data_IF_447358686089
#
_entry.id   IF_447358686089
#
_cell.length_a   1.000
_cell.length_b   1.000
_cell.length_c   1.000
_cell.angle_alpha   90.00
_cell.angle_beta   90.00
_cell.angle_gamma   90.00
#
_symmetry.space_group_name_H-M   'P 1'
#
loop_
_entity.id
_entity.type
_entity.pdbx_description
1 polymer ?
#
# COMPACT_ATOMS: atom_id res chain seq x y z
N UNK A 1 16.91 33.02 -4.43
CA UNK A 1 15.49 32.55 -4.95
C UNK A 1 16.39 31.44 -5.51
N UNK A 2 15.77 29.91 -5.88
CA UNK A 2 16.50 28.78 -5.97
C UNK A 2 15.25 28.33 -6.48
N UNK A 3 15.40 28.29 -8.46
CA UNK A 3 14.47 27.47 -9.30
C UNK A 3 14.96 26.20 -9.32
N UNK A 4 14.04 25.44 -9.81
CA UNK A 4 14.18 23.52 -9.69
C UNK A 4 13.31 23.25 -10.56
N UNK A 5 14.33 22.82 -12.12
CA UNK A 5 13.17 21.84 -12.77
C UNK A 5 13.74 20.55 -12.83
N UNK A 6 12.47 19.49 -12.55
CA UNK A 6 12.15 18.32 -12.55
C UNK A 6 11.53 17.70 -13.24
N UNK A 7 11.71 16.54 -13.61
CA UNK A 7 10.82 15.64 -14.45
C UNK A 7 10.71 14.68 -13.35
N UNK A 8 9.19 14.33 -13.04
CA UNK A 8 8.22 13.17 -12.04
C UNK A 8 7.67 12.21 -13.09
N UNK A 9 7.90 11.27 -12.78
CA UNK A 9 6.52 10.06 -13.24
C UNK A 9 4.81 10.59 -13.22
N UNK A 10 4.06 10.73 -14.10
CA UNK A 10 2.83 11.22 -14.34
C UNK A 10 2.21 10.10 -13.96
N UNK A 11 2.18 8.75 -13.53
CA UNK A 11 1.53 7.37 -13.17
C UNK A 11 0.50 6.92 -13.91
N UNK A 12 -0.40 5.82 -13.79
CA UNK A 12 -1.35 5.66 -14.61
C UNK A 12 -2.46 5.57 -13.74
N UNK A 13 -3.93 6.25 -14.34
CA UNK A 13 -5.09 6.25 -13.79
C UNK A 13 -5.87 5.35 -14.46
N UNK A 14 -6.18 3.93 -14.02
CA UNK A 14 -6.94 3.11 -14.64
C UNK A 14 -7.63 2.69 -13.64
N UNK A 15 -7.99 1.26 -13.71
CA UNK A 15 -8.74 0.33 -12.71
C UNK A 15 -7.96 -0.01 -11.52
N UNK A 16 -8.24 -0.45 -10.89
CA UNK A 16 -7.43 -0.72 -9.14
C UNK A 16 -6.21 -1.28 -9.64
N UNK A 17 -6.57 -2.51 -10.37
CA UNK A 17 -5.40 -3.27 -10.28
C UNK A 17 -4.33 -3.22 -11.16
N UNK A 18 -4.93 -2.21 -12.40
CA UNK A 18 -3.57 -1.25 -13.22
C UNK A 18 -3.05 -0.48 -11.88
N UNK A 19 -4.15 0.74 -11.18
CA UNK A 19 -3.21 1.32 -10.03
C UNK A 19 -2.46 0.89 -9.01
N UNK A 20 -2.05 -0.64 -8.54
CA UNK A 20 -2.06 -0.99 -7.68
C UNK A 20 -0.58 -1.74 -8.35
N UNK A 21 -0.20 -1.93 -9.26
CA UNK A 21 0.51 -2.11 -10.11
C UNK A 21 1.34 -0.90 -10.24
N UNK A 22 0.65 0.05 -11.03
CA UNK A 22 1.64 1.21 -11.28
C UNK A 22 2.38 1.81 -9.76
N UNK A 23 1.67 1.79 -8.68
CA UNK A 23 2.02 2.22 -7.56
C UNK A 23 3.29 1.48 -7.22
N UNK A 24 3.10 0.04 -6.91
CA UNK A 24 4.46 -1.09 -6.76
C UNK A 24 5.39 -0.85 -7.80
N UNK A 25 5.11 -0.42 -8.62
CA UNK A 25 6.63 -0.28 -9.82
C UNK A 25 6.92 1.15 -9.50
N UNK A 26 6.26 2.33 -8.97
CA UNK A 26 6.92 3.56 -8.64
C UNK A 26 7.50 3.38 -7.44
N UNK A 27 7.19 2.89 -6.20
CA UNK A 27 7.81 2.52 -4.83
C UNK A 27 9.18 1.58 -5.41
N UNK A 28 9.06 0.62 -6.32
CA UNK A 28 10.46 -0.33 -6.26
C UNK A 28 11.54 0.85 -7.11
N UNK A 29 10.87 1.55 -7.96
CA UNK A 29 12.09 2.48 -8.63
C UNK A 29 12.47 3.49 -7.43
N UNK A 30 11.71 4.12 -6.21
CA UNK A 30 12.11 4.64 -5.73
C UNK A 30 13.43 4.39 -3.98
N UNK A 31 12.58 2.93 -4.07
CA UNK A 31 13.53 2.58 -2.86
C UNK A 31 15.11 1.81 -3.64
N UNK A 32 14.49 1.09 -5.11
CA UNK A 32 15.89 1.00 -5.39
C UNK A 32 17.18 1.73 -6.14
N UNK A 33 16.43 2.36 -6.61
CA UNK A 33 17.29 3.25 -7.52
C UNK A 33 17.62 5.15 -7.05
N UNK A 34 16.31 5.66 -6.77
CA UNK A 34 16.28 6.96 -6.20
C UNK A 34 16.41 7.80 -5.41
N UNK A 35 16.32 6.74 -4.05
CA UNK A 35 16.79 6.96 -2.76
C UNK A 35 17.77 6.65 -2.42
N UNK A 36 19.05 5.41 -2.93
CA UNK A 36 20.17 4.93 -3.50
C UNK A 36 20.92 6.01 -3.64
N UNK A 37 20.69 6.75 -4.75
CA UNK A 37 21.21 7.84 -5.71
C UNK A 37 21.26 9.26 -4.92
N UNK A 38 20.24 9.51 -4.34
CA UNK A 38 20.34 10.68 -3.45
C UNK A 38 20.99 10.78 -2.10
N UNK A 39 21.33 9.34 -1.08
CA UNK A 39 21.77 9.00 -0.40
C UNK A 39 23.43 9.16 -0.58
N UNK A 40 23.78 8.36 -2.06
CA UNK A 40 25.29 8.86 -2.05
C UNK A 40 25.74 10.37 -2.70
N UNK A 41 24.56 11.03 -3.31
CA UNK A 41 24.82 12.25 -3.38
C UNK A 41 24.76 13.39 -2.08
N UNK A 42 24.26 13.07 -1.36
CA UNK A 42 23.93 13.92 -0.32
C UNK A 42 25.72 13.69 0.89
N UNK A 43 26.04 12.34 0.78
CA UNK A 43 26.92 12.33 0.88
C UNK A 43 28.74 13.03 0.40
N UNK A 44 28.37 12.60 -0.77
CA UNK A 44 29.25 13.21 -1.44
C UNK A 44 29.31 14.56 -1.47
N UNK A 45 28.08 15.56 -0.88
CA UNK A 45 28.04 16.98 -0.43
C UNK A 45 28.28 17.49 0.31
N UNK A 46 28.69 16.21 1.57
CA UNK A 46 28.96 16.43 2.85
C UNK A 46 27.50 16.26 3.95
N UNK A 47 26.62 16.04 3.74
CA UNK A 47 24.96 15.99 4.15
C UNK A 47 25.04 14.52 4.95
N UNK A 48 25.92 13.98 5.50
CA UNK A 48 25.71 12.17 6.36
C UNK A 48 24.69 11.91 6.89
N UNK A 49 23.70 13.38 7.69
CA UNK A 49 22.70 12.98 8.10
C UNK A 49 21.32 12.92 6.91
N UNK A 50 21.41 13.79 6.27
CA UNK A 50 20.58 13.41 4.89
C UNK A 50 20.90 12.21 3.99
N UNK A 51 22.31 11.84 3.64
CA UNK A 51 22.25 10.75 3.24
C UNK A 51 21.45 9.20 4.27
N UNK A 52 22.08 9.72 5.70
CA UNK A 52 21.07 8.31 6.66
C UNK A 52 19.72 8.26 6.50
N UNK A 53 18.89 9.55 6.25
CA UNK A 53 17.67 9.40 6.35
C UNK A 53 17.19 8.85 4.48
N UNK A 54 17.57 9.70 4.00
CA UNK A 54 17.48 8.85 2.50
C UNK A 54 17.39 7.06 2.72
N UNK A 55 18.58 6.52 2.74
CA UNK A 55 18.83 5.48 3.12
C UNK A 55 17.30 4.37 3.88
N UNK A 56 17.08 5.44 4.98
CA UNK A 56 16.00 4.96 6.02
C UNK A 56 14.45 4.72 5.19
N UNK A 57 14.37 5.97 4.54
CA UNK A 57 13.26 6.30 3.62
C UNK A 57 13.50 5.10 2.17
N UNK A 58 14.08 4.60 1.64
CA UNK A 58 14.26 3.61 0.41
C UNK A 58 13.86 2.04 1.57
N UNK A 59 14.17 2.17 2.84
CA UNK A 59 13.63 0.96 3.48
C UNK A 59 11.88 1.27 3.59
N UNK A 60 11.95 2.10 3.72
CA UNK A 60 9.60 2.23 3.97
C UNK A 60 9.46 2.15 2.76
N UNK A 61 9.98 2.93 1.69
CA UNK A 61 9.43 2.08 0.57
C UNK A 61 9.38 0.75 -0.50
N UNK A 62 10.18 -0.25 0.03
CA UNK A 62 10.13 -1.54 0.21
C UNK A 62 9.08 -1.85 0.60
N UNK A 63 8.64 -1.69 1.61
CA UNK A 63 7.33 -2.00 2.31
C UNK A 63 5.96 -1.58 1.87
N UNK A 64 6.27 -0.25 1.26
CA UNK A 64 5.23 0.08 0.62
C UNK A 64 4.99 -0.98 -0.72
N UNK A 65 5.98 -1.47 -1.35
CA UNK A 65 5.83 -1.62 -2.43
C UNK A 65 5.18 -3.57 -2.55
N UNK A 66 6.03 -3.92 -0.85
CA UNK A 66 5.32 -5.25 -0.73
C UNK A 66 3.85 -5.05 -0.10
N UNK A 67 3.06 -4.10 0.37
CA UNK A 67 1.98 -3.20 0.43
C UNK A 67 1.44 -4.10 -0.82
N UNK A 68 1.54 -2.56 -1.72
CA UNK A 68 0.69 -2.61 -3.39
C UNK A 68 0.70 -4.14 -3.85
N UNK A 69 1.91 -4.86 -3.74
CA UNK A 69 2.35 -6.11 -4.29
C UNK A 69 0.91 -6.89 -3.86
N UNK A 70 1.28 -7.32 -2.36
CA UNK A 70 -0.04 -8.12 -1.37
C UNK A 70 -1.30 -7.66 -2.31
N UNK A 71 -1.63 -6.77 -1.74
CA UNK A 71 -3.10 -6.01 -1.86
C UNK A 71 -3.78 -6.40 -3.86
N UNK A 72 -2.37 -6.41 -4.78
CA UNK A 72 -2.88 -7.02 -6.50
C UNK A 72 -2.68 -8.11 -6.29
N UNK A 73 -1.85 -9.04 -5.32
CA UNK A 73 -2.19 -10.21 -5.48
C UNK A 73 -3.39 -10.52 -4.98
N UNK A 74 -3.97 -10.13 -3.74
CA UNK A 74 -5.28 -10.78 -3.27
C UNK A 74 -6.62 -10.56 -4.45
N UNK A 75 -6.24 -9.01 -5.31
CA UNK A 75 -7.07 -9.09 -6.15
C UNK A 75 -7.27 -10.43 -7.22
N UNK A 76 -5.77 -10.74 -8.15
CA UNK A 76 -5.79 -11.86 -8.66
C UNK A 76 -5.85 -12.96 -8.64
N UNK A 77 -5.97 -13.13 -7.14
CA UNK A 77 -6.59 -14.91 -6.43
C UNK A 77 -8.13 -14.55 -6.20
N UNK A 78 -8.61 -13.22 -5.99
CA UNK A 78 -9.87 -13.58 -5.68
C UNK A 78 -10.16 -13.22 -3.86
N UNK A 79 -9.04 -13.08 -3.18
CA UNK A 79 -8.93 -13.13 -1.88
C UNK A 79 -9.09 -12.05 -1.01
N UNK A 80 -9.84 -11.01 -1.87
CA UNK A 80 -10.14 -9.58 -1.05
C UNK A 80 -11.32 -9.66 -0.05
N UNK A 81 -12.36 -10.52 -0.42
CA UNK A 81 -13.60 -11.00 0.56
C UNK A 81 -13.51 -12.31 0.60
N UNK A 82 -12.71 -13.36 0.39
CA UNK A 82 -12.48 -14.98 0.38
C UNK A 82 -11.39 -14.91 1.04
N UNK A 83 -11.33 -15.77 2.53
CA UNK A 83 -9.82 -16.57 3.21
C UNK A 83 -9.99 -17.89 2.39
N UNK A 84 -9.10 -19.00 2.87
CA UNK A 84 -8.71 -20.03 2.61
C UNK A 84 -9.42 -20.64 4.22
N UNK A 85 -9.49 -19.87 4.89
CA UNK A 85 -10.66 -20.38 6.27
C UNK A 85 -11.08 -19.35 7.02
N UNK A 86 -11.69 -19.43 8.20
CA UNK A 86 -12.72 -18.75 8.50
C UNK A 86 -11.86 -17.70 9.17
N UNK A 87 -12.42 -16.21 9.04
CA UNK A 87 -11.53 -15.45 9.81
C UNK A 87 -13.26 -14.46 9.94
N UNK A 88 -12.01 -13.67 11.12
CA UNK A 88 -13.43 -12.50 11.44
C UNK A 88 -13.46 -11.66 10.94
N UNK A 89 -14.48 -10.99 10.20
CA UNK A 89 -14.79 -9.71 9.81
C UNK A 89 -15.46 -8.83 10.30
N UNK A 90 -15.50 -7.63 9.74
CA UNK A 90 -15.55 -6.27 10.33
C UNK A 90 -16.33 -5.36 9.06
N UNK A 91 -17.18 -5.06 10.34
CA UNK A 91 -18.51 -3.63 8.80
C UNK A 91 -17.83 -2.60 9.29
N UNK A 92 -16.68 -1.76 8.60
CA UNK A 92 -16.07 -0.36 8.92
C UNK A 92 -16.72 0.39 9.31
N UNK A 93 -18.35 0.94 8.57
CA UNK A 93 -19.08 1.62 9.32
C UNK A 93 -20.37 1.46 10.62
N UNK A 94 -20.30 0.19 11.22
CA UNK A 94 -21.22 0.14 12.15
C UNK A 94 -20.24 -0.87 13.31
N UNK A 95 -19.37 -0.96 12.87
CA UNK A 95 -18.62 -2.36 13.84
C UNK A 95 -18.89 -3.39 13.81
N UNK A 96 -20.28 -3.98 13.22
CA UNK A 96 -20.70 -5.45 13.09
C UNK A 96 -19.81 -6.83 12.96
N UNK A 97 -19.21 -7.76 13.96
CA UNK A 97 -18.44 -8.51 13.56
C UNK A 97 -18.80 -9.87 13.54
N UNK A 98 -18.00 -10.75 12.71
CA UNK A 98 -19.01 -12.59 12.48
C UNK A 98 -17.92 -12.66 11.96
N UNK A 99 -18.29 -14.55 12.32
CA UNK A 99 -16.61 -15.05 11.88
C UNK A 99 -17.08 -16.03 10.57
N UNK A 100 -16.60 -15.62 9.11
CA UNK A 100 -16.91 -16.48 7.98
C UNK A 100 -15.59 -17.14 7.13
N UNK A 101 -15.85 -17.62 5.91
CA UNK A 101 -14.75 -17.45 5.36
C UNK A 101 -14.26 -16.48 4.14
N UNK A 102 -16.13 -16.34 3.91
CA UNK A 102 -15.92 -15.13 3.00
C UNK A 102 -17.22 -13.88 3.58
N UNK A 103 -16.50 -12.87 3.43
CA UNK A 103 -17.36 -11.36 3.56
C UNK A 103 -18.48 -11.19 3.30
N UNK A 104 -20.23 -11.16 3.79
CA UNK A 104 -21.64 -10.83 3.65
C UNK A 104 -21.20 -9.82 2.29
N UNK A 105 -22.83 -9.98 1.18
CA UNK A 105 -22.57 -8.90 0.64
C UNK A 105 -23.33 -7.90 1.25
N UNK A 106 -24.15 -8.24 2.24
CA UNK A 106 -24.54 -7.00 2.71
C UNK A 106 -24.45 -6.53 4.62
N UNK A 107 -24.00 -5.61 4.93
CA UNK A 107 -24.16 -6.10 6.71
C UNK A 107 -25.34 -6.02 7.31
N UNK A 108 -25.76 -7.49 8.13
CA UNK A 108 -26.77 -6.99 8.58
C UNK A 108 -27.62 -5.80 9.73
N UNK A 109 -26.51 -5.26 10.35
CA UNK A 109 -26.77 -4.95 10.98
C UNK A 109 -27.20 -3.00 10.22
N UNK A 110 -26.66 -3.01 9.53
CA UNK A 110 -26.80 -0.94 9.05
C UNK A 110 -26.80 -1.41 7.56
N UNK A 111 -26.98 -2.09 7.08
CA UNK A 111 -27.28 -3.02 5.10
C UNK A 111 -26.04 -2.10 4.38
N UNK A 112 -25.00 -1.46 4.62
CA UNK A 112 -23.60 -1.43 3.70
C UNK A 112 -22.98 -2.27 3.05
N UNK A 113 -22.82 -2.28 1.87
CA UNK A 113 -22.46 -3.21 1.17
C UNK A 113 -20.90 -4.41 1.57
N UNK A 114 -20.67 -4.98 0.95
CA UNK A 114 -19.35 -5.90 0.65
C UNK A 114 -18.28 -4.83 0.90
N UNK A 115 -18.32 -3.86 0.21
CA UNK A 115 -16.99 -2.69 0.01
C UNK A 115 -16.93 -2.47 1.70
N UNK A 116 -17.46 -2.03 2.48
CA UNK A 116 -17.13 -1.79 4.16
C UNK A 116 -16.85 -3.34 5.02
N UNK A 117 -17.00 -4.07 4.42
CA UNK A 117 -15.74 -5.64 5.15
C UNK A 117 -14.90 -5.44 4.93
N UNK A 118 -13.82 -5.80 6.09
CA UNK A 118 -12.53 -6.07 5.96
C UNK A 118 -12.57 -7.33 7.32
N UNK A 119 -11.31 -8.03 7.09
CA UNK A 119 -11.00 -8.79 7.83
C UNK A 119 -10.56 -7.76 9.18
N UNK A 120 -10.59 -8.31 10.51
CA UNK A 120 -11.04 -7.58 11.64
C UNK A 120 -9.16 -7.47 12.59
N UNK A 121 -8.99 -6.66 12.85
CA UNK A 121 -7.81 -5.69 12.74
C UNK A 121 -7.73 -5.86 14.66
N UNK A 122 -7.08 -6.70 15.60
CA UNK A 122 -6.94 -6.38 16.95
C UNK A 122 -5.47 -5.84 17.29
N UNK A 123 -5.26 -4.97 17.38
CA UNK A 123 -3.69 -3.92 17.31
C UNK A 123 -3.94 -3.47 18.85
N UNK A 124 -5.02 -3.70 19.86
CA UNK A 124 -4.34 -3.06 20.95
C UNK A 124 -4.76 -3.57 22.01
#
# INVERSE_FOLDING_TARGET
MVEITASYPAGVIGNTRENLKAAAEGEHEEWRDLYVQFAETAKEEGFPEIASAFKIIAKVEAEHERRYLKLLQNISEDKVFMKEGKVWWKCLNCGYVYESEKALENCPACLHPKAFMQVREENY
#
